data_IF_395387242033
#
_entry.id   IF_395387242033
#
_cell.length_a   1.000
_cell.length_b   1.000
_cell.length_c   1.000
_cell.angle_alpha   90.00
_cell.angle_beta   90.00
_cell.angle_gamma   90.00
#
_symmetry.space_group_name_H-M   'P 1'
#
loop_
_entity.id
_entity.type
_entity.pdbx_description
1 polymer ?
#
# COMPACT_ATOMS: atom_id res chain seq x y z
N UNK A 1 -34.38 11.15 -20.49
CA UNK A 1 -33.65 10.89 -19.21
C UNK A 1 -32.99 9.30 -19.73
N UNK A 2 -33.50 8.15 -18.87
CA UNK A 2 -33.80 7.11 -19.52
C UNK A 2 -34.28 6.55 -20.22
N UNK A 3 -35.42 7.03 -20.46
CA UNK A 3 -36.68 6.76 -21.32
C UNK A 3 -36.70 7.37 -22.38
N UNK A 4 -36.38 8.01 -23.00
CA UNK A 4 -35.50 8.79 -24.18
C UNK A 4 -34.31 7.19 -24.95
N UNK A 5 -33.52 7.11 -24.01
CA UNK A 5 -32.22 6.04 -24.91
C UNK A 5 -33.18 4.75 -24.75
N UNK A 6 -33.91 4.48 -24.47
CA UNK A 6 -34.89 2.95 -24.30
C UNK A 6 -35.75 2.55 -25.61
N UNK A 7 -36.05 3.91 -26.05
CA UNK A 7 -37.19 3.77 -27.41
C UNK A 7 -36.31 3.48 -28.30
N UNK A 8 -35.76 4.22 -28.80
CA UNK A 8 -34.73 3.91 -30.31
C UNK A 8 -33.91 2.45 -29.80
N UNK A 9 -34.06 2.02 -29.16
CA UNK A 9 -32.64 0.58 -28.81
C UNK A 9 -33.67 -0.74 -29.10
N UNK A 10 -35.08 -0.59 -28.57
CA UNK A 10 -35.98 -1.46 -28.64
C UNK A 10 -36.95 -1.45 -29.92
N UNK A 11 -36.17 -0.38 -30.79
CA UNK A 11 -36.62 0.17 -32.68
C UNK A 11 -35.66 -0.81 -33.09
N UNK A 12 -34.16 -0.08 -33.05
CA UNK A 12 -32.97 -1.07 -33.36
C UNK A 12 -33.17 -2.61 -33.31
N UNK A 13 -33.37 -3.03 -31.79
CA UNK A 13 -33.78 -4.62 -31.91
C UNK A 13 -35.00 -5.07 -33.03
N UNK A 14 -36.09 -4.45 -33.12
CA UNK A 14 -37.21 -5.09 -33.70
C UNK A 14 -36.92 -4.70 -35.37
N UNK A 15 -35.81 -4.11 -35.67
CA UNK A 15 -35.45 -4.05 -36.69
C UNK A 15 -34.67 -5.49 -37.71
N UNK A 16 -33.86 -5.57 -36.68
CA UNK A 16 -32.49 -6.82 -36.39
C UNK A 16 -33.92 -8.11 -36.62
N UNK A 17 -34.15 -8.28 -35.39
CA UNK A 17 -35.39 -9.07 -35.29
C UNK A 17 -36.25 -9.37 -36.53
N UNK A 18 -36.43 -8.03 -36.87
CA UNK A 18 -37.39 -8.76 -38.61
C UNK A 18 -36.57 -8.82 -39.66
N UNK A 19 -35.07 -8.76 -40.13
CA UNK A 19 -34.47 -8.66 -40.86
C UNK A 19 -34.61 -7.27 -41.76
N UNK A 20 -35.23 -5.84 -41.61
CA UNK A 20 -35.67 -5.06 -42.46
C UNK A 20 -34.10 -3.89 -41.96
N UNK A 21 -34.49 -3.50 -43.53
CA UNK A 21 -33.19 -2.36 -43.49
C UNK A 21 -33.82 -1.83 -42.75
N UNK A 22 -32.67 -0.84 -41.39
CA UNK A 22 -32.77 0.02 -40.66
C UNK A 22 -33.07 1.54 -41.33
N UNK A 23 -33.56 2.48 -41.20
CA UNK A 23 -33.24 3.99 -41.36
C UNK A 23 -32.35 4.65 -41.58
N UNK A 24 -31.67 5.40 -41.77
CA UNK A 24 -30.58 6.18 -42.12
C UNK A 24 -30.42 6.89 -40.62
N UNK A 25 -31.60 7.82 -40.01
CA UNK A 25 -31.87 8.22 -39.45
C UNK A 25 -31.42 7.82 -37.60
N UNK A 26 -32.26 6.54 -37.54
CA UNK A 26 -32.22 5.59 -36.25
C UNK A 26 -30.89 4.96 -36.71
N UNK A 27 -30.10 4.82 -37.53
CA UNK A 27 -28.81 4.16 -37.11
C UNK A 27 -27.91 5.29 -36.66
N UNK A 28 -28.05 6.61 -36.89
CA UNK A 28 -27.35 7.64 -36.82
C UNK A 28 -27.29 7.82 -35.30
N UNK A 29 -28.51 7.89 -34.73
CA UNK A 29 -29.49 8.31 -33.70
C UNK A 29 -28.34 6.75 -32.31
N UNK A 30 -28.61 5.72 -32.59
CA UNK A 30 -28.10 4.70 -32.15
C UNK A 30 -26.43 4.62 -31.95
N UNK A 31 -25.86 5.31 -33.47
CA UNK A 31 -24.34 5.51 -32.94
C UNK A 31 -24.04 6.40 -31.96
N UNK A 32 -24.65 7.58 -31.87
CA UNK A 32 -24.93 8.89 -31.48
C UNK A 32 -24.68 8.44 -29.75
N UNK A 33 -25.55 7.24 -28.85
CA UNK A 33 -26.07 6.93 -27.97
C UNK A 33 -25.10 5.91 -27.60
N UNK A 34 -24.79 5.04 -28.45
CA UNK A 34 -23.84 4.08 -27.94
C UNK A 34 -22.15 5.02 -27.41
N UNK A 35 -21.90 6.17 -28.48
CA UNK A 35 -20.05 6.66 -28.13
C UNK A 35 -20.68 7.28 -27.46
N UNK A 36 -21.74 7.82 -26.76
CA UNK A 36 -22.07 8.75 -25.51
C UNK A 36 -21.76 7.80 -24.37
N UNK A 37 -22.66 6.98 -24.38
CA UNK A 37 -22.36 5.96 -23.02
C UNK A 37 -20.88 4.91 -22.90
N UNK A 38 -20.52 5.21 -23.96
CA UNK A 38 -19.07 4.38 -23.92
C UNK A 38 -18.26 5.89 -23.28
N UNK A 39 -18.65 6.82 -23.66
CA UNK A 39 -17.55 8.30 -23.26
C UNK A 39 -18.24 8.21 -21.96
N UNK A 40 -19.28 8.01 -21.10
CA UNK A 40 -19.74 8.17 -20.07
C UNK A 40 -19.20 7.23 -18.83
N UNK A 41 -19.55 5.89 -19.53
CA UNK A 41 -18.58 4.65 -18.94
C UNK A 41 -16.99 5.09 -18.62
N UNK A 42 -16.42 5.20 -19.86
CA UNK A 42 -15.22 6.10 -19.43
C UNK A 42 -14.72 7.01 -18.33
N UNK A 43 -15.67 7.69 -18.41
CA UNK A 43 -15.33 8.91 -17.31
C UNK A 43 -16.17 8.53 -15.96
N UNK A 44 -16.71 7.71 -15.91
CA UNK A 44 -17.39 7.01 -14.69
C UNK A 44 -15.93 5.87 -13.94
N UNK A 45 -15.61 5.17 -15.28
CA UNK A 45 -14.40 4.19 -14.77
C UNK A 45 -13.09 5.26 -14.01
N UNK A 46 -12.83 6.12 -14.96
CA UNK A 46 -11.81 7.19 -14.48
C UNK A 46 -11.68 8.13 -13.02
N UNK A 47 -13.32 8.49 -13.03
CA UNK A 47 -13.59 8.70 -11.35
C UNK A 47 -13.16 7.73 -10.26
N UNK A 48 -13.89 6.76 -10.72
CA UNK A 48 -13.55 5.25 -9.55
C UNK A 48 -12.06 5.26 -9.49
N UNK A 49 -11.13 4.90 -10.28
CA UNK A 49 -10.32 5.05 -10.30
C UNK A 49 -9.43 6.16 -9.73
N UNK A 50 -9.68 7.39 -9.73
CA UNK A 50 -9.32 8.81 -9.29
C UNK A 50 -9.53 8.15 -7.64
N UNK A 51 -10.84 8.24 -7.42
CA UNK A 51 -11.26 8.15 -5.89
C UNK A 51 -10.60 7.06 -5.34
N UNK A 52 -10.11 5.86 -6.13
CA UNK A 52 -9.59 4.66 -5.52
C UNK A 52 -8.33 5.11 -4.75
N UNK A 53 -7.55 5.86 -6.07
CA UNK A 53 -6.16 6.52 -6.14
C UNK A 53 -6.40 7.20 -4.56
N UNK A 54 -7.23 8.18 -4.43
CA UNK A 54 -7.03 9.14 -3.42
C UNK A 54 -7.06 8.35 -2.06
N UNK A 55 -7.98 7.75 -1.78
CA UNK A 55 -7.92 6.66 -1.45
C UNK A 55 -6.77 6.27 -0.19
N UNK A 56 -6.30 5.71 -1.35
CA UNK A 56 -4.96 4.78 -0.98
C UNK A 56 -3.95 5.63 -0.59
N UNK A 57 -3.83 6.77 -0.83
CA UNK A 57 -3.11 7.72 -0.54
C UNK A 57 -3.29 8.46 0.46
N UNK A 58 -4.44 8.11 1.11
CA UNK A 58 -5.00 8.71 2.55
C UNK A 58 -4.45 7.44 2.96
N UNK A 59 -4.69 6.23 2.86
CA UNK A 59 -4.40 5.11 4.22
C UNK A 59 -4.36 3.72 3.35
N UNK A 60 -3.08 3.23 3.34
CA UNK A 60 -2.48 2.11 2.10
C UNK A 60 -3.47 1.07 2.46
N UNK A 61 -4.01 0.74 1.10
CA UNK A 61 -4.88 0.00 0.90
C UNK A 61 -6.65 0.07 1.22
N UNK A 62 -7.18 1.01 1.43
CA UNK A 62 -8.60 1.94 1.73
C UNK A 62 -9.00 1.95 -0.06
N UNK A 63 -8.35 2.23 -0.82
CA UNK A 63 -8.59 2.19 -2.10
C UNK A 63 -9.41 1.22 -2.90
N UNK A 64 -7.87 -0.21 -2.45
CA UNK A 64 -8.16 -1.31 -2.80
C UNK A 64 -9.66 -1.87 -2.59
N UNK A 65 -9.58 -1.39 -1.22
CA UNK A 65 -11.37 -2.11 -0.69
C UNK A 65 -12.29 -1.24 -1.19
N UNK A 66 -12.04 -0.26 -1.52
CA UNK A 66 -13.37 0.73 -2.93
C UNK A 66 -13.42 0.15 -3.77
N UNK A 67 -12.64 -0.52 -4.74
CA UNK A 67 -12.17 -1.41 -5.57
C UNK A 67 -13.27 -2.86 -5.59
N UNK A 68 -13.40 -2.92 -4.43
CA UNK A 68 -13.49 -4.37 -4.21
C UNK A 68 -12.94 -5.48 -4.27
N UNK A 69 -12.02 -5.29 -4.11
CA UNK A 69 -10.53 -6.20 -3.93
C UNK A 69 -9.76 -6.31 -2.33
N UNK A 70 -10.63 -6.76 -1.75
CA UNK A 70 -10.72 -6.94 -0.42
C UNK A 70 -9.53 -7.69 -0.18
N UNK A 71 -9.15 -9.21 -0.56
CA UNK A 71 -7.90 -9.60 -0.43
C UNK A 71 -6.52 -8.73 -0.54
N UNK A 72 -6.45 -7.63 -1.58
CA UNK A 72 -5.64 -6.67 -2.05
C UNK A 72 -5.68 -5.55 -0.73
N UNK A 73 -6.47 -4.85 -0.42
CA UNK A 73 -6.83 -4.19 0.48
C UNK A 73 -6.28 -4.63 2.10
N UNK A 74 -6.85 -5.91 2.36
CA UNK A 74 -6.06 -6.43 3.89
C UNK A 74 -4.54 -6.88 3.62
N UNK A 75 -3.94 -7.04 2.52
CA UNK A 75 -2.78 -7.38 2.72
C UNK A 75 -1.84 -5.72 2.77
N UNK A 76 -2.02 -4.70 2.03
CA UNK A 76 -1.58 -3.55 1.89
C UNK A 76 -1.78 -2.95 3.96
N UNK A 77 -3.06 -2.79 4.38
CA UNK A 77 -3.13 -2.83 5.82
C UNK A 77 -2.02 -3.48 6.86
N UNK A 78 -2.39 -4.82 6.64
CA UNK A 78 -1.75 -5.53 7.51
C UNK A 78 -0.49 -5.22 7.39
N UNK A 79 0.23 -5.43 6.23
CA UNK A 79 1.98 -5.02 5.96
C UNK A 79 1.97 -3.53 6.83
N UNK A 80 0.99 -2.31 6.69
CA UNK A 80 1.75 -1.00 6.87
C UNK A 80 1.82 -0.92 8.29
N UNK A 81 0.64 -1.25 8.92
CA UNK A 81 0.32 -1.56 10.52
C UNK A 81 1.51 -2.12 10.94
N UNK A 82 2.04 -3.61 10.71
CA UNK A 82 3.17 -4.41 10.87
C UNK A 82 4.23 -3.31 10.88
N UNK A 83 4.51 -3.27 9.92
CA UNK A 83 5.89 -2.20 9.51
C UNK A 83 6.03 -1.13 10.16
N UNK A 84 4.68 -0.70 10.79
CA UNK A 84 4.53 0.66 11.67
C UNK A 84 4.26 0.34 13.10
N UNK A 85 3.97 -0.63 13.44
CA UNK A 85 4.37 -0.77 14.55
C UNK A 85 5.36 -1.52 15.04
N UNK A 86 6.52 -2.26 14.28
CA UNK A 86 7.72 -2.47 14.34
C UNK A 86 8.97 -0.94 14.33
N UNK A 87 8.33 0.16 13.88
CA UNK A 87 8.78 1.41 13.55
C UNK A 87 9.05 1.58 14.79
N UNK A 88 7.39 2.08 15.06
CA UNK A 88 7.24 2.03 16.99
C UNK A 88 8.46 1.73 18.00
N UNK A 89 8.50 0.46 17.97
CA UNK A 89 9.36 -0.30 19.00
C UNK A 89 10.72 -0.02 18.72
N UNK A 90 11.32 0.26 17.34
CA UNK A 90 12.35 0.92 17.56
C UNK A 90 12.64 2.86 17.80
N UNK A 91 11.76 3.01 18.06
CA UNK A 91 11.19 4.29 18.61
C UNK A 91 11.37 4.39 20.15
N UNK A 92 11.09 3.16 20.97
CA UNK A 92 10.68 2.81 22.17
C UNK A 92 11.68 2.28 22.83
N UNK A 93 12.55 1.40 22.07
CA UNK A 93 13.99 1.15 22.21
C UNK A 93 15.02 2.17 22.35
N UNK A 94 15.01 2.83 20.75
CA UNK A 94 15.86 4.36 21.10
C UNK A 94 15.90 5.14 22.70
N UNK A 95 14.47 5.13 22.45
CA UNK A 95 14.30 6.58 23.83
C UNK A 95 14.90 5.37 25.01
N UNK A 96 14.62 4.37 24.76
CA UNK A 96 15.02 3.33 26.63
C UNK A 96 16.50 3.42 26.48
N UNK A 97 17.47 3.34 25.50
CA UNK A 97 19.09 3.17 25.43
C UNK A 97 19.45 4.77 25.26
N UNK A 98 18.77 5.85 24.91
CA UNK A 98 19.11 6.91 25.38
C UNK A 98 18.94 7.73 26.52
N UNK A 99 17.76 7.21 27.31
CA UNK A 99 17.93 7.47 28.57
C UNK A 99 19.13 6.71 29.64
N UNK A 100 19.04 5.77 29.34
CA UNK A 100 20.03 4.83 29.72
C UNK A 100 21.39 4.98 29.67
N UNK A 101 21.74 6.07 28.05
CA UNK A 101 22.90 6.34 28.46
C UNK A 101 23.15 7.73 29.59
N UNK A 102 22.54 8.50 29.86
CA UNK A 102 22.58 9.29 30.43
C UNK A 102 22.82 8.47 31.85
N UNK A 103 21.77 7.78 32.52
CA UNK A 103 21.80 7.00 33.50
C UNK A 103 23.60 6.56 33.85
N UNK A 104 23.98 5.90 33.11
CA UNK A 104 25.60 5.59 32.97
C UNK A 104 26.55 7.09 32.90
N UNK A 105 26.43 7.72 32.49
CA UNK A 105 26.91 9.32 32.41
C UNK A 105 27.38 9.71 33.64
N UNK A 106 25.79 9.64 34.53
CA UNK A 106 25.42 10.51 35.91
C UNK A 106 26.71 9.22 36.39
N UNK A 107 26.30 8.20 36.78
CA UNK A 107 26.71 7.51 37.23
C UNK A 107 28.59 7.56 36.93
N UNK A 108 29.21 7.34 35.98
CA UNK A 108 30.65 7.77 35.42
C UNK A 108 31.21 8.85 35.90
N UNK A 109 30.13 9.86 35.88
CA UNK A 109 30.57 11.36 36.58
C UNK A 109 31.07 11.36 38.18
N UNK A 110 30.17 10.86 38.73
CA UNK A 110 29.89 10.82 40.76
C UNK A 110 30.98 9.29 41.03
N UNK A 111 31.04 8.73 39.74
CA UNK A 111 31.98 7.72 40.70
C UNK A 111 33.67 7.75 40.70
N UNK A 112 34.36 7.34 41.63
CA UNK A 112 35.73 7.60 42.12
C UNK A 112 36.82 6.35 42.28
N UNK A 113 36.13 5.18 42.48
CA UNK A 113 36.37 3.68 42.17
C UNK A 113 36.50 3.67 40.26
N UNK A 114 37.75 3.25 40.55
CA UNK A 114 38.44 2.99 38.79
C UNK A 114 37.71 1.78 38.42
N UNK A 115 37.17 0.74 38.89
CA UNK A 115 36.89 -0.46 38.22
C UNK A 115 35.37 -0.10 37.98
N UNK A 116 34.47 0.55 38.78
CA UNK A 116 33.36 1.17 38.63
C UNK A 116 33.45 2.09 37.24
N UNK A 117 34.03 3.21 37.50
CA UNK A 117 34.49 4.16 36.28
C UNK A 117 34.92 3.41 35.09
N UNK A 118 35.25 2.37 34.56
CA UNK A 118 35.89 1.73 33.64
C UNK A 118 34.00 1.35 33.19
N UNK A 119 33.59 0.51 34.10
CA UNK A 119 32.30 -0.40 33.64
C UNK A 119 31.24 0.65 33.33
N UNK A 120 31.04 1.80 33.90
CA UNK A 120 30.01 3.09 33.48
C UNK A 120 30.12 3.28 32.04
N UNK A 121 31.36 3.45 32.03
CA UNK A 121 31.88 4.02 30.40
C UNK A 121 31.46 2.66 29.52
N UNK A 122 32.09 1.88 29.55
CA UNK A 122 31.53 0.45 28.59
C UNK A 122 30.05 0.59 28.65
N UNK A 123 29.85 0.53 29.46
CA UNK A 123 28.11 0.45 29.30
C UNK A 123 27.32 1.89 28.75
N UNK A 124 27.91 3.02 29.08
CA UNK A 124 28.04 3.99 28.25
C UNK A 124 28.07 4.25 26.86
N UNK A 125 29.34 3.38 26.57
CA UNK A 125 29.73 3.11 24.91
C UNK A 125 28.49 2.28 24.31
N UNK A 126 28.11 1.55 24.89
CA UNK A 126 27.24 0.46 24.78
C UNK A 126 25.98 0.56 24.50
N UNK A 127 25.29 1.81 25.25
CA UNK A 127 23.51 2.42 25.31
C UNK A 127 23.65 3.62 24.15
N UNK A 128 24.99 4.04 23.68
CA UNK A 128 25.08 4.95 22.77
C UNK A 128 25.42 3.95 21.77
N UNK A 129 25.75 3.55 21.38
CA UNK A 129 25.82 2.63 20.21
C UNK A 129 24.47 1.52 19.87
N UNK A 130 24.22 1.17 20.49
CA UNK A 130 22.22 0.85 20.73
C UNK A 130 21.11 1.59 20.16
N UNK A 131 21.84 3.18 20.81
CA UNK A 131 20.63 4.33 20.61
C UNK A 131 20.70 4.39 18.99
N UNK A 132 21.86 4.98 18.39
CA UNK A 132 22.37 4.85 16.68
C UNK A 132 21.85 3.93 15.99
N UNK A 133 22.30 2.28 16.60
CA UNK A 133 21.77 1.38 16.03
C UNK A 133 19.75 1.39 15.70
N UNK A 134 19.00 1.79 16.76
CA UNK A 134 17.67 1.88 17.07
C UNK A 134 16.95 3.10 15.93
N UNK A 135 18.20 4.01 15.74
CA UNK A 135 17.92 5.07 14.88
C UNK A 135 17.78 4.83 13.17
N UNK A 136 18.85 4.42 13.35
CA UNK A 136 19.06 3.27 11.81
C UNK A 136 18.16 2.38 11.28
N UNK A 137 18.04 1.53 12.15
CA UNK A 137 17.12 0.61 12.11
C UNK A 137 15.62 1.56 11.64
N UNK A 138 15.04 2.48 12.66
CA UNK A 138 14.15 3.28 12.17
C UNK A 138 13.74 4.18 11.12
N UNK A 139 15.29 4.64 10.58
CA UNK A 139 15.03 5.37 8.96
C UNK A 139 15.28 4.20 7.91
N UNK A 140 15.28 3.08 8.38
CA UNK A 140 14.94 1.86 7.11
C UNK A 140 13.96 1.30 6.83
N UNK A 141 13.28 1.08 8.07
CA UNK A 141 11.75 0.59 8.56
C UNK A 141 10.73 1.99 7.53
N UNK A 142 11.51 3.14 7.81
CA UNK A 142 10.44 4.48 7.59
C UNK A 142 10.86 4.53 6.16
N UNK A 143 12.27 4.34 5.35
CA UNK A 143 12.14 4.34 4.00
C UNK A 143 11.26 3.27 3.28
N UNK A 144 11.12 1.51 3.69
CA UNK A 144 10.43 0.62 3.16
C UNK A 144 9.12 1.36 3.26
N UNK A 145 8.49 1.65 4.68
CA UNK A 145 6.90 2.13 4.73
C UNK A 145 6.62 2.98 3.18
N UNK A 146 7.33 3.83 3.35
CA UNK A 146 7.30 4.97 2.72
C UNK A 146 7.16 4.25 0.79
N UNK A 147 8.17 3.63 0.06
CA UNK A 147 8.57 2.83 -0.32
C UNK A 147 7.20 2.10 -0.97
N UNK A 148 6.62 0.95 -0.05
CA UNK A 148 5.60 0.30 -0.05
C UNK A 148 4.32 1.33 -0.18
N UNK A 149 4.06 2.45 -0.03
CA UNK A 149 2.85 3.05 0.20
C UNK A 149 3.16 3.88 -1.47
N UNK A 150 3.74 4.13 -1.72
CA UNK A 150 4.11 4.83 -3.02
C UNK A 150 3.98 3.53 -4.14
N UNK A 151 4.23 2.32 -3.96
CA UNK A 151 3.58 1.56 -5.02
C UNK A 151 2.05 0.68 -4.82
N UNK A 152 1.29 1.00 -3.25
CA UNK A 152 0.03 0.56 -2.81
C UNK A 152 -0.64 1.48 -3.95
N UNK A 153 -0.12 3.19 -4.07
CA UNK A 153 -0.90 4.78 -4.95
C UNK A 153 -1.10 4.11 -6.38
N UNK A 154 0.42 3.71 -6.86
CA UNK A 154 0.00 3.17 -8.45
C UNK A 154 -0.30 1.73 -8.77
N UNK A 155 -0.44 0.76 -7.59
CA UNK A 155 -1.51 0.06 -7.86
C UNK A 155 -3.00 0.47 -7.85
N UNK A 156 -3.08 0.93 -7.18
CA UNK A 156 -4.55 1.69 -7.10
C UNK A 156 -5.02 2.53 -8.51
N UNK A 157 -4.03 3.08 -9.11
CA UNK A 157 -4.13 3.97 -10.25
C UNK A 157 -4.15 2.95 -11.64
N UNK A 158 -3.14 1.87 -11.68
CA UNK A 158 -2.65 1.28 -12.72
C UNK A 158 -3.32 0.15 -13.42
N UNK A 159 -4.17 -0.71 -12.25
CA UNK A 159 -4.66 -2.12 -12.04
C UNK A 159 -5.76 -2.00 -13.41
N UNK A 160 -5.62 -2.79 -14.54
CA UNK A 160 -6.96 -3.69 -15.13
C UNK A 160 -7.32 -5.24 -14.83
N UNK A 161 -8.51 -5.38 -14.92
CA UNK A 161 -9.04 -7.11 -14.38
C UNK A 161 -7.96 -8.11 -15.00
N UNK A 162 -6.97 -8.25 -15.99
CA UNK A 162 -6.52 -8.90 -16.25
C UNK A 162 -5.24 -9.37 -15.58
N UNK A 163 -5.25 -8.35 -14.55
CA UNK A 163 -3.89 -8.69 -13.37
C UNK A 163 -3.75 -9.22 -12.55
N UNK A 164 -5.42 -9.71 -12.29
CA UNK A 164 -5.60 -10.86 -11.20
C UNK A 164 -5.28 -12.00 -11.40
N UNK A 165 -5.02 -12.76 -12.41
CA UNK A 165 -4.24 -14.07 -12.93
C UNK A 165 -2.76 -14.03 -12.51
N UNK A 166 -2.01 -12.90 -13.33
CA UNK A 166 -0.43 -12.79 -12.81
C UNK A 166 -0.18 -12.89 -11.40
N UNK A 167 -0.95 -11.91 -10.16
CA UNK A 167 -1.10 -11.96 -9.06
C UNK A 167 -1.22 -13.06 -7.91
N UNK A 168 -1.96 -14.65 -8.41
CA UNK A 168 -1.95 -15.76 -7.50
C UNK A 168 -0.63 -16.07 -7.33
N UNK A 169 0.46 -16.38 -8.30
CA UNK A 169 1.99 -16.69 -8.17
C UNK A 169 2.53 -15.66 -7.53
N UNK A 170 2.02 -14.43 -6.50
CA UNK A 170 3.03 -13.81 -5.55
C UNK A 170 2.63 -14.82 -4.35
N UNK A 171 3.83 -15.09 -3.76
CA UNK A 171 4.13 -15.83 -2.58
C UNK A 171 4.98 -14.89 -1.78
N UNK A 172 4.17 -14.30 -0.35
CA UNK A 172 5.04 -13.11 0.39
C UNK A 172 5.30 -13.84 1.62
N UNK A 173 6.47 -14.16 2.17
CA UNK A 173 7.02 -14.82 3.30
C UNK A 173 8.02 -13.68 4.33
N UNK A 174 7.43 -13.85 5.04
CA UNK A 174 8.18 -12.63 6.73
C UNK A 174 8.75 -13.91 7.62
N UNK A 175 10.02 -13.78 7.58
CA UNK A 175 10.56 -14.85 8.17
C UNK A 175 11.56 -13.35 9.23
N UNK A 176 11.41 -13.31 10.74
CA UNK A 176 12.23 -12.45 11.62
C UNK A 176 13.10 -14.06 12.38
N UNK A 177 14.28 -13.60 12.29
CA UNK A 177 15.28 -14.24 13.19
C UNK A 177 15.98 -13.68 14.59
N UNK A 178 15.05 -14.03 16.01
CA UNK A 178 15.27 -13.48 17.10
C UNK A 178 17.08 -13.23 17.40
N UNK A 179 17.48 -13.94 16.82
CA UNK A 179 18.99 -14.58 17.33
C UNK A 179 20.73 -14.00 16.73
N UNK A 180 19.78 -13.35 15.73
CA UNK A 180 20.64 -12.63 14.35
C UNK A 180 20.18 -11.26 14.15
N UNK A 181 18.82 -10.46 14.60
CA UNK A 181 18.37 -9.75 14.66
C UNK A 181 17.80 -9.37 12.81
N UNK A 182 18.03 -10.16 12.22
CA UNK A 182 17.49 -10.03 10.66
C UNK A 182 16.17 -10.61 10.53
N UNK A 183 15.98 -9.43 10.03
CA UNK A 183 14.44 -9.57 9.27
C UNK A 183 14.45 -9.40 7.72
N UNK A 184 14.10 -11.01 7.08
CA UNK A 184 13.67 -10.98 5.91
C UNK A 184 12.79 -10.63 5.13
N UNK A 185 12.22 -10.10 4.20
CA UNK A 185 11.11 -10.37 3.02
C UNK A 185 11.16 -10.76 1.96
N UNK A 186 10.68 -11.88 1.76
CA UNK A 186 11.16 -12.62 0.49
C UNK A 186 9.71 -12.84 0.08
N UNK A 187 9.90 -11.81 -1.52
CA UNK A 187 8.99 -11.92 -2.42
C UNK A 187 9.30 -13.25 -3.73
N UNK A 188 8.88 -13.66 -3.98
CA UNK A 188 8.82 -14.74 -4.84
C UNK A 188 7.92 -14.53 -5.74
N UNK A 189 8.22 -14.60 -6.98
CA UNK A 189 7.38 -14.71 -8.54
C UNK A 189 7.75 -15.77 -9.00
N UNK A 190 6.48 -16.46 -9.64
CA UNK A 190 6.57 -17.88 -10.59
C UNK A 190 5.83 -16.84 -11.77
N UNK A 191 6.88 -17.11 -12.93
CA UNK A 191 5.66 -16.72 -14.32
C UNK A 191 5.78 -17.94 -15.08
N UNK A 192 4.74 -18.39 -15.64
CA UNK A 192 4.28 -19.18 -16.80
C UNK A 192 4.63 -18.57 -17.83
#
# INVERSE_FOLDING_TARGET
>A
GEEESLIPEVEVMAYELLSKPMAQELQLQHQYIDERSLALQGITEKKTRLTATLLSTAVPGLGQLYLKRKLWGGLWMVTQLSLGAATLNQYLNYKDSYDEFYVFEDLYQASTDVDEIFTYRNDMLRTYDNTKTFIDQRKQLTQIIFSLWALNILQANIMSPSTEEILKDISIRFSHNPYNRQSQLRLTFTIE
#
